data_IF_665883831561
#
_entry.id   IF_665883831561
#
_cell.length_a   1.000
_cell.length_b   1.000
_cell.length_c   1.000
_cell.angle_alpha   90.00
_cell.angle_beta   90.00
_cell.angle_gamma   90.00
#
_symmetry.space_group_name_H-M   'P 1'
#
loop_
_entity.id
_entity.type
_entity.pdbx_description
1 polymer ?
#
# COMPACT_ATOMS: atom_id res chain seq x y z
N UNK A 1 -0.20 -0.01 7.39
CA UNK A 1 -0.42 1.24 7.98
C UNK A 1 -0.37 2.23 6.16
N UNK A 2 -0.08 1.52 5.32
CA UNK A 2 -0.57 2.63 4.01
C UNK A 2 -1.63 2.34 3.58
N UNK A 3 -2.55 1.74 4.10
CA UNK A 3 -4.02 2.50 3.40
C UNK A 3 -4.28 3.55 4.99
N UNK A 4 -3.77 3.94 5.61
CA UNK A 4 -4.11 4.94 6.90
C UNK A 4 -3.90 6.33 6.11
N UNK A 5 -3.10 6.89 4.86
CA UNK A 5 -3.01 7.46 4.12
C UNK A 5 -4.16 8.32 3.71
N UNK A 6 -5.11 9.66 3.64
CA UNK A 6 -5.84 9.88 3.01
C UNK A 6 -5.43 10.39 1.29
N UNK A 7 -4.41 10.42 1.08
CA UNK A 7 -4.41 10.00 -0.61
C UNK A 7 -5.23 8.44 -1.17
N UNK A 8 -4.61 7.61 -0.72
CA UNK A 8 -4.43 6.17 -0.73
C UNK A 8 -6.47 6.04 -0.30
N UNK A 9 -6.86 6.81 0.28
CA UNK A 9 -8.26 6.48 0.75
C UNK A 9 -9.45 7.29 -0.35
N UNK A 10 -8.74 8.45 -1.13
CA UNK A 10 -8.96 9.24 -2.21
C UNK A 10 -8.94 8.41 -3.59
N UNK A 11 -7.71 7.58 -3.40
CA UNK A 11 -7.32 6.59 -4.64
C UNK A 11 -8.77 5.66 -4.78
N UNK A 12 -8.65 4.98 -3.68
CA UNK A 12 -10.10 4.21 -3.29
C UNK A 12 -11.21 4.42 -3.62
N UNK A 13 -11.44 5.54 -3.41
CA UNK A 13 -12.60 6.28 -3.24
C UNK A 13 -13.52 6.35 -4.91
N UNK A 14 -12.19 7.10 -5.64
CA UNK A 14 -12.34 7.30 -7.01
C UNK A 14 -12.47 6.18 -7.82
N UNK A 15 -11.72 5.19 -7.45
CA UNK A 15 -11.85 3.68 -8.18
C UNK A 15 -13.23 3.15 -8.04
N UNK A 16 -13.62 3.50 -6.46
CA UNK A 16 -14.82 2.94 -5.97
C UNK A 16 -16.20 3.35 -7.00
N UNK A 17 -16.18 5.01 -6.88
CA UNK A 17 -17.05 5.54 -7.68
C UNK A 17 -16.56 5.65 -9.20
N UNK A 18 -16.09 4.35 -10.12
CA UNK A 18 -15.83 4.09 -11.80
C UNK A 18 -14.90 5.57 -12.13
N UNK A 19 -14.43 6.30 -11.43
CA UNK A 19 -14.20 7.89 -12.26
C UNK A 19 -12.48 7.10 -13.62
N UNK A 20 -12.20 6.30 -13.28
CA UNK A 20 -11.25 5.89 -14.34
C UNK A 20 -11.76 4.98 -15.29
N UNK A 21 -13.31 4.82 -15.05
CA UNK A 21 -13.78 3.43 -15.63
C UNK A 21 -13.11 1.79 -15.22
N UNK A 22 -13.24 0.68 -15.70
CA UNK A 22 -12.58 -0.40 -15.39
C UNK A 22 -11.28 -0.64 -15.39
N UNK A 23 -10.76 -1.10 -14.20
CA UNK A 23 -9.09 -0.60 -13.59
C UNK A 23 -8.95 -2.36 -14.78
N UNK A 24 -7.88 -1.47 -15.62
CA UNK A 24 -7.06 -2.72 -16.39
C UNK A 24 -5.38 -3.32 -16.37
N UNK A 25 -5.02 -2.27 -15.76
CA UNK A 25 -3.32 -2.63 -15.25
C UNK A 25 -3.20 -2.23 -13.83
N UNK A 26 -2.30 -3.05 -13.14
CA UNK A 26 -1.67 -2.05 -11.98
C UNK A 26 -0.25 -2.65 -11.69
N UNK A 27 0.48 -1.38 -11.24
CA UNK A 27 1.72 -1.62 -11.41
C UNK A 27 2.41 -0.98 -9.75
N UNK A 28 3.09 -1.76 -9.27
CA UNK A 28 3.26 -1.59 -7.49
C UNK A 28 4.49 -2.76 -6.94
N UNK A 29 5.64 -0.90 -6.77
CA UNK A 29 6.69 -1.02 -6.47
C UNK A 29 7.19 -1.18 -4.95
N UNK A 30 7.48 -1.65 -4.21
CA UNK A 30 8.10 -1.72 -3.08
C UNK A 30 9.90 -1.70 -2.96
N UNK A 31 10.89 -0.89 -3.08
CA UNK A 31 12.05 -1.08 -3.19
C UNK A 31 12.59 -0.37 -1.65
N UNK A 32 13.96 -0.57 -1.07
CA UNK A 32 14.02 -0.38 0.21
C UNK A 32 15.59 -1.00 -0.01
N UNK A 33 16.54 -0.30 0.26
CA UNK A 33 17.97 -0.37 0.42
C UNK A 33 18.64 -0.91 1.85
N UNK A 34 18.03 -0.62 2.32
CA UNK A 34 18.73 -1.09 3.81
C UNK A 34 19.12 -2.24 4.37
N UNK A 35 19.18 -3.75 3.30
CA UNK A 35 19.67 -4.97 3.93
C UNK A 35 20.64 -5.15 2.42
N UNK A 36 21.05 -4.30 1.98
CA UNK A 36 21.89 -4.51 0.70
C UNK A 36 23.34 -4.90 1.00
N UNK A 37 23.44 -4.92 2.88
CA UNK A 37 24.44 -5.34 3.35
C UNK A 37 24.29 -6.65 4.42
N UNK A 38 24.79 -7.59 4.95
CA UNK A 38 24.67 -8.18 5.52
C UNK A 38 24.65 -7.48 7.38
N UNK A 39 23.77 -6.97 7.58
CA UNK A 39 23.53 -5.89 8.62
C UNK A 39 22.74 -6.81 9.90
N UNK A 40 22.21 -7.71 9.18
CA UNK A 40 21.89 -8.89 10.42
C UNK A 40 23.73 -9.67 11.23
N UNK A 41 24.18 -9.50 10.67
CA UNK A 41 25.95 -9.88 11.00
C UNK A 41 26.16 -8.91 11.50
N UNK A 42 25.92 -7.65 12.14
CA UNK A 42 26.17 -6.06 12.43
C UNK A 42 25.68 -5.35 13.43
N UNK A 43 24.78 -6.45 14.22
CA UNK A 43 24.42 -6.13 15.06
C UNK A 43 22.86 -5.32 14.97
N UNK A 44 22.52 -5.64 13.90
CA UNK A 44 21.07 -5.02 13.45
C UNK A 44 19.77 -5.84 14.19
N UNK A 45 19.25 -5.40 15.41
CA UNK A 45 18.26 -6.30 15.65
C UNK A 45 16.96 -6.66 14.80
N UNK A 46 16.32 -5.79 13.88
CA UNK A 46 15.48 -5.41 12.91
C UNK A 46 16.05 -6.73 12.19
N UNK A 47 17.13 -6.31 11.27
CA UNK A 47 17.96 -7.42 10.24
C UNK A 47 17.66 -8.68 10.74
N UNK A 48 18.52 -9.03 12.05
CA UNK A 48 18.59 -9.95 12.89
C UNK A 48 17.44 -11.43 12.88
N UNK A 49 16.46 -10.78 13.07
CA UNK A 49 14.83 -11.29 13.37
C UNK A 49 14.24 -12.03 11.77
N UNK A 50 14.78 -10.73 10.78
CA UNK A 50 13.74 -11.00 10.00
C UNK A 50 14.66 -11.75 8.09
N UNK A 51 15.68 -12.06 8.43
CA UNK A 51 16.28 -12.75 8.05
C UNK A 51 16.51 -14.57 8.67
N UNK A 52 16.07 -14.37 9.40
CA UNK A 52 15.95 -15.61 10.50
C UNK A 52 14.57 -16.53 9.94
N UNK A 53 14.62 -17.87 9.33
CA UNK A 53 13.49 -18.43 9.14
C UNK A 53 12.88 -19.05 10.40
N UNK A 54 13.45 -19.10 11.01
CA UNK A 54 12.80 -19.63 12.47
C UNK A 54 11.86 -18.82 12.90
N UNK A 55 12.31 -16.97 12.76
CA UNK A 55 11.54 -16.35 13.56
C UNK A 55 10.40 -15.76 12.54
N UNK A 56 11.01 -15.27 11.29
CA UNK A 56 10.23 -14.80 9.81
C UNK A 56 9.65 -15.39 9.34
N UNK A 57 9.76 -16.97 9.33
CA UNK A 57 8.69 -17.64 8.77
C UNK A 57 9.78 -17.93 7.15
N UNK A 58 9.06 -18.73 6.18
CA UNK A 58 9.38 -19.02 4.69
C UNK A 58 10.02 -17.96 3.79
N UNK A 59 9.13 -16.70 3.96
CA UNK A 59 9.89 -15.75 2.79
C UNK A 59 10.18 -14.17 3.87
N UNK A 60 11.47 -13.77 3.19
CA UNK A 60 12.39 -12.31 3.82
C UNK A 60 11.38 -11.33 2.79
N UNK A 61 11.69 -10.59 2.11
CA UNK A 61 11.43 -9.67 1.43
C UNK A 61 9.77 -9.42 1.37
N UNK A 62 9.19 -10.44 0.67
CA UNK A 62 8.22 -10.50 0.01
C UNK A 62 6.99 -11.01 1.43
N UNK A 63 7.44 -11.65 2.00
CA UNK A 63 6.55 -11.78 3.54
C UNK A 63 6.81 -10.45 4.30
N UNK A 64 7.77 -9.29 4.42
CA UNK A 64 7.55 -8.52 4.83
C UNK A 64 7.10 -7.52 4.53
N UNK A 65 7.52 -6.84 3.15
CA UNK A 65 7.06 -5.65 2.16
C UNK A 65 6.36 -5.74 0.75
N UNK A 66 6.79 -6.66 0.54
CA UNK A 66 5.33 -7.27 -0.70
C UNK A 66 4.30 -7.86 -0.14
N UNK A 67 3.64 -7.96 0.85
CA UNK A 67 2.48 -8.24 1.25
C UNK A 67 1.89 -6.88 1.81
N UNK A 68 2.80 -5.34 2.22
CA UNK A 68 2.28 -4.69 1.65
C UNK A 68 2.03 -3.83 0.50
N UNK A 69 2.72 -4.33 -0.29
CA UNK A 69 2.75 -3.48 -1.80
C UNK A 69 0.89 -4.33 -2.58
N UNK A 70 0.87 -5.74 -2.06
CA UNK A 70 0.11 -6.68 -2.19
C UNK A 70 -1.51 -6.19 -2.22
N UNK A 71 -1.13 -5.76 -0.60
CA UNK A 71 -2.46 -5.40 0.23
C UNK A 71 -2.84 -4.00 -0.45
N UNK A 72 -1.99 -3.23 -0.59
CA UNK A 72 -2.34 -1.95 -1.19
C UNK A 72 -2.89 -1.74 -2.80
N UNK A 73 -2.44 -2.62 -3.43
CA UNK A 73 -3.02 -2.99 -4.52
C UNK A 73 -4.47 -3.44 -4.25
N UNK A 74 -4.50 -4.55 -3.92
CA UNK A 74 -6.30 -4.69 -3.75
C UNK A 74 -6.87 -3.63 -2.49
N UNK A 75 -6.44 -2.87 -1.84
CA UNK A 75 -7.28 -2.15 -1.08
C UNK A 75 -7.88 -1.02 -2.08
N UNK A 76 -6.86 -0.67 -2.84
CA UNK A 76 -7.41 0.88 -3.65
C UNK A 76 -7.81 0.18 -4.71
N UNK A 77 -7.40 -0.75 -4.72
CA UNK A 77 -8.56 -1.26 -6.24
C UNK A 77 -9.94 -1.70 -6.44
N UNK A 78 -10.10 -2.73 -4.66
CA UNK A 78 -11.14 -3.37 -4.08
C UNK A 78 -11.11 -4.71 -5.19
N UNK A 79 -10.45 -4.86 -5.72
CA UNK A 79 -10.20 -6.25 -6.91
C UNK A 79 -9.26 -7.39 -6.39
N UNK A 80 -9.43 -8.58 -6.45
CA UNK A 80 -8.66 -9.96 -5.50
C UNK A 80 -7.54 -10.09 -6.53
N UNK A 81 -6.73 -10.29 -5.88
CA UNK A 81 -5.16 -10.76 -6.85
C UNK A 81 -6.17 -12.50 -6.76
N UNK A 82 -6.16 -13.06 -8.08
CA UNK A 82 -6.37 -14.36 -8.47
C UNK A 82 -5.39 -15.73 -8.91
N UNK A 83 -4.54 -14.93 -9.50
CA UNK A 83 -3.06 -15.48 -9.69
C UNK A 83 -2.15 -14.91 -10.16
N UNK A 84 -1.11 -15.35 -9.60
CA UNK A 84 0.17 -14.68 -9.57
C UNK A 84 1.68 -15.92 -10.03
N UNK A 85 2.35 -15.14 -10.52
CA UNK A 85 3.94 -16.19 -11.68
C UNK A 85 5.34 -15.14 -10.68
N UNK A 86 5.87 -15.77 -9.72
CA UNK A 86 6.75 -14.86 -9.00
C UNK A 86 7.91 -15.57 -9.28
N UNK A 87 9.11 -14.91 -9.30
CA UNK A 87 10.61 -14.88 -9.35
C UNK A 87 11.14 -14.20 -8.17
N UNK A 88 11.35 -15.01 -7.09
CA UNK A 88 11.60 -14.80 -5.84
C UNK A 88 13.44 -15.25 -5.83
N UNK A 89 14.19 -14.09 -5.51
CA UNK A 89 15.92 -14.07 -5.80
C UNK A 89 16.36 -13.49 -3.72
N UNK A 90 17.57 -14.00 -4.14
CA UNK A 90 18.29 -14.31 -3.08
C UNK A 90 19.32 -13.36 -3.28
N UNK A 91 19.66 -12.22 -3.80
CA UNK A 91 20.76 -11.22 -4.07
C UNK A 91 21.75 -11.11 -3.06
N UNK A 92 21.53 -10.84 -1.84
CA UNK A 92 23.10 -11.06 -1.04
C UNK A 92 23.48 -12.62 -0.44
N UNK A 93 24.53 -12.50 -0.92
CA UNK A 93 25.23 -14.03 -0.02
C UNK A 93 24.83 -14.43 0.86
N UNK A 94 24.39 -15.86 1.08
CA UNK A 94 24.52 -15.99 2.49
C UNK A 94 22.97 -15.88 3.60
N UNK A 95 22.37 -15.25 2.42
CA UNK A 95 21.34 -15.45 3.37
C UNK A 95 20.42 -16.48 2.69
N UNK A 96 19.52 -17.03 4.25
CA UNK A 96 18.58 -18.43 3.88
C UNK A 96 16.80 -17.82 3.06
N UNK A 97 16.77 -16.47 3.13
CA UNK A 97 15.77 -15.98 2.90
C UNK A 97 15.60 -15.33 1.30
N UNK A 98 14.78 -15.09 0.86
CA UNK A 98 14.69 -13.76 -0.27
C UNK A 98 14.91 -12.64 0.30
N UNK A 99 15.59 -11.70 -0.60
CA UNK A 99 15.47 -10.30 -0.57
C UNK A 99 15.76 -9.46 -1.54
N UNK A 100 14.98 -9.95 -2.67
CA UNK A 100 13.83 -9.49 -4.07
C UNK A 100 13.13 -10.35 -4.23
N UNK A 101 12.05 -9.46 -5.42
CA UNK A 101 11.00 -10.40 -5.58
C UNK A 101 10.21 -9.54 -6.99
N UNK A 102 9.89 -10.64 -8.19
CA UNK A 102 9.47 -10.16 -9.17
C UNK A 102 8.11 -10.68 -9.19
N UNK A 103 6.60 -10.52 -9.27
CA UNK A 103 5.46 -10.75 -9.28
C UNK A 103 4.82 -10.39 -10.54
N UNK A 104 4.47 -11.36 -11.24
CA UNK A 104 3.31 -11.01 -12.63
C UNK A 104 1.55 -11.24 -11.64
N UNK A 105 0.96 -9.98 -11.74
CA UNK A 105 -0.38 -10.40 -11.14
C UNK A 105 -1.77 -10.52 -12.15
N UNK A 106 -2.82 -11.61 -11.82
CA UNK A 106 -4.16 -11.23 -12.42
C UNK A 106 -5.35 -11.04 -11.34
N UNK A 107 -5.82 -10.25 -11.32
CA UNK A 107 -6.74 -9.70 -10.82
C UNK A 107 -8.24 -10.30 -11.53
N UNK A 108 -9.38 -10.61 -10.42
CA UNK A 108 -10.86 -11.09 -10.35
C UNK A 108 -11.40 -10.65 -11.84
N UNK A 109 -11.10 -9.35 -12.46
CA UNK A 109 -11.97 -8.73 -13.38
C UNK A 109 -11.41 -8.73 -14.46
N UNK A 110 -10.29 -9.62 -14.52
CA UNK A 110 -8.98 -9.68 -15.71
C UNK A 110 -8.12 -8.82 -16.03
N UNK A 111 -7.80 -7.97 -15.14
CA UNK A 111 -6.67 -7.09 -14.89
C UNK A 111 -5.65 -7.82 -15.24
N UNK A 112 -4.50 -7.22 -15.43
CA UNK A 112 -2.70 -7.80 -15.14
C UNK A 112 -2.26 -6.57 -14.44
N UNK A 113 -0.90 -7.44 -13.53
CA UNK A 113 -0.43 -6.32 -12.72
C UNK A 113 1.29 -6.83 -12.54
N UNK A 114 1.68 -6.08 -12.25
CA UNK A 114 3.20 -6.27 -11.79
C UNK A 114 3.61 -5.67 -10.32
N UNK A 115 4.05 -6.47 -9.36
CA UNK A 115 4.65 -6.28 -7.76
C UNK A 115 5.90 -6.36 -8.12
N UNK A 116 6.87 -5.40 -7.71
CA UNK A 116 8.14 -5.31 -7.65
C UNK A 116 8.25 -5.30 -5.91
N UNK A 117 9.16 -6.00 -4.90
CA UNK A 117 9.67 -5.59 -3.86
C UNK A 117 11.14 -6.24 -3.83
N UNK A 118 11.85 -5.32 -2.93
CA UNK A 118 13.18 -5.37 -2.83
C UNK A 118 13.66 -4.68 -1.69
N UNK A 119 14.62 -5.50 -1.01
CA UNK A 119 15.03 -4.87 0.02
C UNK A 119 17.03 -4.49 0.23
N UNK A 120 17.32 -4.70 -1.45
CA UNK A 120 18.66 -4.41 -1.96
C UNK A 120 18.53 -3.40 -2.93
N UNK A 121 17.65 -2.79 -3.08
CA UNK A 121 17.30 -1.40 -3.87
C UNK A 121 18.36 -0.63 -3.39
N UNK A 122 19.63 -0.85 -3.63
CA UNK A 122 20.83 0.86 -3.22
C UNK A 122 20.29 2.09 -3.10
N UNK A 123 20.13 2.70 -1.94
CA UNK A 123 20.32 4.61 -2.08
C UNK A 123 18.48 4.36 -1.80
N UNK A 124 17.56 3.61 -2.02
CA UNK A 124 15.96 3.66 -1.79
C UNK A 124 15.77 3.62 -0.46
N UNK A 125 15.27 4.30 0.20
CA UNK A 125 14.58 4.74 1.76
C UNK A 125 13.98 3.23 1.63
N UNK A 126 12.43 4.26 1.47
CA UNK A 126 11.17 3.41 1.62
C UNK A 126 10.19 3.98 0.19
N UNK A 127 10.40 3.51 -0.49
CA UNK A 127 9.73 4.31 -2.00
C UNK A 127 8.61 3.14 -2.35
N UNK A 128 7.62 2.65 -1.65
CA UNK A 128 6.63 2.56 -2.29
C UNK A 128 5.18 2.99 -2.68
N UNK A 129 5.29 2.62 -3.94
CA UNK A 129 4.63 3.46 -4.74
C UNK A 129 3.37 2.11 -6.11
N UNK A 130 2.46 3.22 -6.42
CA UNK A 130 1.11 2.52 -6.94
C UNK A 130 1.17 3.14 -8.21
N UNK A 131 0.70 2.53 -9.11
CA UNK A 131 0.37 3.09 -10.77
C UNK A 131 -0.70 2.44 -11.01
N UNK A 132 -2.54 2.97 -10.98
CA UNK A 132 -3.36 2.25 -11.61
C UNK A 132 -3.91 2.72 -12.71
N UNK A 133 -4.29 2.09 -13.94
CA UNK A 133 -4.63 2.24 -14.88
C UNK A 133 -6.02 2.02 -15.06
N UNK A 134 -7.51 2.67 -15.52
CA UNK A 134 -8.33 2.26 -16.03
C UNK A 134 -8.32 2.64 -17.44
N UNK A 135 -9.62 2.51 -18.02
CA UNK A 135 -9.90 2.90 -19.64
C UNK A 135 -10.02 4.24 -20.12
N UNK A 136 -10.08 5.08 -19.13
CA UNK A 136 -10.66 6.78 -18.72
C UNK A 136 -9.39 7.41 -18.19
N UNK A 137 -8.31 6.84 -17.65
CA UNK A 137 -6.72 7.51 -17.04
C UNK A 137 -6.30 6.75 -16.08
N UNK A 138 -5.27 7.04 -15.43
CA UNK A 138 -4.83 6.85 -14.38
C UNK A 138 -4.50 7.43 -12.91
N UNK A 139 -4.06 6.64 -12.44
CA UNK A 139 -3.81 7.47 -11.18
C UNK A 139 -2.68 6.91 -10.54
N UNK A 140 -1.71 7.92 -9.63
CA UNK A 140 -0.50 7.46 -8.93
C UNK A 140 -0.14 8.12 -7.78
N UNK A 141 0.21 6.97 -6.92
CA UNK A 141 0.31 7.77 -5.36
C UNK A 141 1.90 7.07 -4.90
N UNK A 142 2.80 8.16 -4.30
CA UNK A 142 3.69 7.75 -3.80
C UNK A 142 4.25 7.47 -1.99
N UNK A 143 4.27 6.94 -1.15
CA UNK A 143 4.56 6.86 0.07
C UNK A 143 5.73 8.24 0.45
N UNK A 144 6.68 8.30 -0.26
CA UNK A 144 7.67 9.37 -0.20
C UNK A 144 7.19 10.58 -0.23
N UNK A 145 6.18 10.67 -1.29
CA UNK A 145 5.23 11.76 -1.35
C UNK A 145 3.66 11.92 -1.27
N UNK A 146 3.11 11.94 0.29
CA UNK A 146 2.31 10.87 0.44
C UNK A 146 1.23 12.12 0.64
N UNK A 147 1.21 12.75 0.56
CA UNK A 147 -0.04 14.28 0.79
C UNK A 147 -0.44 14.29 -1.00
N UNK A 148 0.36 13.61 -1.78
CA UNK A 148 -0.08 14.26 -3.25
C UNK A 148 -0.74 12.90 -4.20
N UNK A 149 -1.90 12.93 -4.60
CA UNK A 149 -2.53 11.63 -5.50
C UNK A 149 -2.51 12.57 -6.76
N UNK A 150 -1.52 11.86 -7.87
CA UNK A 150 -1.74 12.31 -9.55
C UNK A 150 -2.84 11.50 -10.05
N UNK A 151 -3.68 12.15 -10.88
CA UNK A 151 -4.76 11.55 -11.46
C UNK A 151 -4.27 12.23 -13.29
N UNK A 152 -4.51 11.05 -14.26
CA UNK A 152 -4.18 11.19 -15.44
C UNK A 152 -4.79 11.13 -16.46
N UNK A 153 -5.36 11.69 -17.15
CA UNK A 153 -6.38 11.40 -18.47
C UNK A 153 -6.07 11.17 -19.48
N UNK A 154 -6.65 10.71 -20.32
CA UNK A 154 -6.32 10.14 -22.06
C UNK A 154 -6.84 11.59 -22.80
N UNK A 155 -7.46 12.38 -22.31
CA UNK A 155 -8.12 13.53 -22.97
C UNK A 155 -7.73 15.24 -22.68
N UNK A 156 -7.31 15.08 -21.19
CA UNK A 156 -7.58 16.26 -20.57
C UNK A 156 -5.91 16.33 -19.88
N UNK A 157 -5.60 17.54 -18.78
CA UNK A 157 -4.80 17.90 -18.45
C UNK A 157 -4.69 16.69 -17.13
N UNK A 158 -3.62 16.50 -16.63
CA UNK A 158 -3.47 16.22 -15.71
C UNK A 158 -3.49 16.75 -14.07
N UNK A 159 -3.93 16.06 -13.14
CA UNK A 159 -4.87 16.39 -11.76
C UNK A 159 -4.02 15.75 -10.85
N UNK A 160 -3.73 17.04 -9.78
CA UNK A 160 -2.84 16.83 -8.68
C UNK A 160 -4.00 16.91 -7.46
N UNK A 161 -4.25 16.15 -6.46
CA UNK A 161 -5.03 16.68 -5.57
C UNK A 161 -4.43 16.02 -4.26
N UNK A 162 -4.58 16.56 -3.05
CA UNK A 162 -3.67 16.97 -2.36
C UNK A 162 -4.63 16.94 -0.77
N UNK A 163 -3.78 16.06 -0.28
CA UNK A 163 -4.32 16.33 1.39
C UNK A 163 -5.06 17.58 2.08
N UNK A 164 -6.14 17.30 2.97
CA UNK A 164 -6.66 18.85 3.17
C UNK A 164 -7.65 19.60 2.47
N UNK A 165 -7.35 19.09 0.87
CA UNK A 165 -8.54 20.08 0.18
C UNK A 165 -9.93 19.59 0.13
N UNK A 166 -10.60 20.98 -0.25
CA UNK A 166 -12.50 21.01 0.19
C UNK A 166 -13.00 20.15 -0.98
N UNK A 167 -12.08 19.59 -1.94
CA UNK A 167 -12.58 18.76 -3.06
C UNK A 167 -12.80 17.83 -2.92
N UNK A 168 -11.76 16.84 -1.52
CA UNK A 168 -11.60 15.26 -1.65
C UNK A 168 -13.01 14.57 -0.91
N UNK A 169 -13.06 13.43 -1.24
CA UNK A 169 -13.97 12.65 -0.94
C UNK A 169 -13.97 12.09 0.55
N UNK A 170 -14.90 11.60 1.15
CA UNK A 170 -15.59 11.47 2.66
C UNK A 170 -14.71 10.53 3.38
N UNK A 171 -13.92 9.24 2.23
CA UNK A 171 -12.70 8.86 3.24
C UNK A 171 -11.50 9.06 3.60
N UNK A 172 -10.98 10.09 2.44
CA UNK A 172 -10.12 11.42 2.87
C UNK A 172 -9.89 12.20 3.95
N UNK A 173 -11.32 12.99 3.72
CA UNK A 173 -11.85 14.10 4.81
C UNK A 173 -11.83 13.19 6.46
N UNK A 174 -12.44 12.34 6.11
CA UNK A 174 -12.42 11.63 7.69
C UNK A 174 -10.76 11.13 8.12
N UNK A 175 -10.20 10.88 7.23
CA UNK A 175 -8.76 10.43 7.98
C UNK A 175 -7.53 11.40 7.23
N UNK A 176 -7.63 12.82 7.33
CA UNK A 176 -7.15 13.86 7.06
C UNK A 176 -7.24 14.62 8.62
N UNK A 177 -5.91 14.84 9.37
CA UNK A 177 -5.60 14.99 10.63
C UNK A 177 -5.50 16.72 11.10
N UNK A 178 -4.63 17.48 9.75
CA UNK A 178 -4.26 18.71 9.87
C UNK A 178 -4.96 19.63 8.86
N UNK A 179 -5.11 20.59 8.92
CA UNK A 179 -5.81 21.74 7.71
C UNK A 179 -4.56 21.70 5.97
N UNK A 180 -5.09 21.68 5.41
CA UNK A 180 -4.83 21.36 3.62
C UNK A 180 -3.58 22.76 3.75
N UNK A 181 -2.54 22.28 3.04
CA UNK A 181 -0.95 22.93 2.94
C UNK A 181 -0.22 22.37 4.62
N UNK A 182 -0.44 21.53 5.48
CA UNK A 182 -0.08 21.03 6.43
C UNK A 182 0.80 19.74 5.54
N UNK A 183 1.74 18.80 5.93
CA UNK A 183 2.38 17.58 5.40
C UNK A 183 1.94 16.56 6.47
N UNK A 184 1.05 15.49 6.19
CA UNK A 184 1.00 14.46 6.72
C UNK A 184 1.63 12.68 6.68
N UNK A 185 2.02 12.27 7.42
CA UNK A 185 3.05 11.64 7.16
C UNK A 185 2.43 9.92 7.50
N UNK A 186 3.68 9.33 7.83
CA UNK A 186 4.05 7.83 8.64
C UNK A 186 2.71 7.73 10.02
N UNK A 187 2.98 8.50 11.11
CA UNK A 187 2.21 8.64 11.65
C UNK A 187 0.59 8.60 11.98
N UNK A 188 0.52 9.86 11.41
CA UNK A 188 -1.04 10.70 11.35
C UNK A 188 -1.82 8.86 10.23
N UNK A 189 -1.08 8.40 8.85
CA UNK A 189 -1.39 6.90 8.45
C UNK A 189 -1.73 5.59 9.71
N UNK A 190 -0.55 6.22 10.29
CA UNK A 190 -1.21 4.87 11.33
C UNK A 190 -1.65 5.10 12.42
N UNK A 191 -2.10 6.08 13.02
CA UNK A 191 -2.78 6.62 13.89
C UNK A 191 -4.28 6.59 13.31
N UNK A 192 -4.66 7.04 12.29
CA UNK A 192 -5.98 6.59 11.86
C UNK A 192 -7.05 5.37 11.44
N UNK A 193 -5.64 4.59 11.18
CA UNK A 193 -6.05 3.17 11.03
C UNK A 193 -6.78 2.37 12.82
N UNK A 194 -5.83 2.86 13.66
CA UNK A 194 -6.35 2.62 14.87
C UNK A 194 -7.44 3.30 15.38
N UNK A 195 -7.91 4.63 14.82
CA UNK A 195 -8.75 5.40 15.51
C UNK A 195 -10.13 4.89 14.67
N UNK A 196 -9.77 4.29 13.65
CA UNK A 196 -10.71 3.58 12.64
C UNK A 196 -11.31 2.44 13.38
N UNK A 197 -10.20 1.76 14.22
CA UNK A 197 -10.90 0.67 14.71
C UNK A 197 -11.57 0.90 16.06
N UNK A 198 -11.21 2.25 16.87
CA UNK A 198 -11.77 2.53 18.14
C UNK A 198 -13.06 2.97 18.06
N UNK A 199 -13.16 3.47 16.84
CA UNK A 199 -14.59 4.16 16.39
C UNK A 199 -15.34 2.97 16.20
N UNK A 200 -14.91 1.69 15.60
CA UNK A 200 -16.03 0.68 15.53
C UNK A 200 -16.14 0.05 17.07
N UNK A 201 -15.07 0.17 17.39
CA UNK A 201 -15.36 -0.65 18.90
C UNK A 201 -16.76 0.00 19.76
N UNK A 202 -16.37 0.95 19.53
CA UNK A 202 -17.23 2.23 20.26
C UNK A 202 -18.46 1.95 19.92
N UNK A 203 -18.79 2.31 18.66
CA UNK A 203 -19.70 2.28 18.05
C UNK A 203 -20.57 0.68 18.06
N UNK A 204 -20.23 -0.53 18.34
CA UNK A 204 -20.61 -1.89 18.47
C UNK A 204 -21.29 -2.02 20.25
N UNK A 205 -20.11 -1.00 21.18
CA UNK A 205 -20.65 -1.14 22.60
C UNK A 205 -21.87 -0.01 22.53
N UNK A 206 -21.96 0.82 22.00
CA UNK A 206 -23.29 1.86 22.14
C UNK A 206 -24.47 1.42 21.11
N UNK A 207 -24.68 -0.05 20.87
CA UNK A 207 -25.26 -0.70 20.13
C UNK A 207 -25.70 0.40 18.55
N UNK A 208 -24.52 1.41 18.32
CA UNK A 208 -24.60 2.40 17.03
C UNK A 208 -24.11 1.36 15.91
N UNK A 209 -24.77 1.75 14.38
CA UNK A 209 -23.56 1.32 13.06
C UNK A 209 -22.56 2.15 12.87
N UNK A 210 -21.68 1.84 12.64
CA UNK A 210 -20.74 2.86 11.99
C UNK A 210 -20.16 3.02 11.05
N UNK A 211 -19.93 4.29 10.16
CA UNK A 211 -19.92 4.61 8.84
C UNK A 211 -18.97 3.70 8.20
N UNK A 212 -18.84 3.91 6.75
CA UNK A 212 -18.15 3.38 5.61
C UNK A 212 -16.61 3.90 6.17
N UNK A 213 -16.69 5.05 6.38
CA UNK A 213 -15.21 5.34 6.41
C UNK A 213 -14.68 5.00 7.69
N UNK A 214 -15.61 4.88 8.93
CA UNK A 214 -14.90 4.12 10.49
C UNK A 214 -14.59 2.53 10.05
N UNK A 215 -15.53 2.62 9.02
CA UNK A 215 -15.29 0.47 9.32
C UNK A 215 -13.81 0.48 8.24
N UNK A 216 -13.21 1.65 7.49
CA UNK A 216 -12.41 1.22 6.82
C UNK A 216 -10.81 1.48 7.02
N UNK A 217 -10.80 0.67 7.63
CA UNK A 217 -9.07 -0.25 8.11
C UNK A 217 -8.66 -1.82 7.51
N UNK A 218 -7.26 -2.29 7.78
CA UNK A 218 -7.28 -3.62 7.07
C UNK A 218 -7.94 -4.55 8.25
N UNK A 219 -8.45 -5.48 8.18
CA UNK A 219 -8.93 -6.67 8.91
C UNK A 219 -8.21 -7.98 8.72
N UNK A 220 -8.25 -8.71 9.79
CA UNK A 220 -7.70 -10.34 9.78
C UNK A 220 -7.53 -11.22 8.26
N UNK A 221 -9.04 -10.61 7.53
CA UNK A 221 -9.04 -11.43 6.52
C UNK A 221 -8.03 -10.77 5.71
N UNK A 222 -7.67 -9.56 5.42
CA UNK A 222 -6.72 -9.09 4.69
C UNK A 222 -4.76 -9.38 5.27
N UNK A 223 -4.91 -9.85 6.52
CA UNK A 223 -4.07 -10.31 7.02
C UNK A 223 -3.70 -11.58 6.39
N UNK A 224 -4.75 -12.41 6.60
CA UNK A 224 -4.56 -13.96 5.80
C UNK A 224 -4.22 -13.86 4.07
N UNK A 225 -4.69 -12.47 3.84
CA UNK A 225 -4.09 -13.08 2.08
C UNK A 225 -2.90 -12.59 1.75
N UNK A 226 -2.07 -11.67 2.68
CA UNK A 226 -0.83 -11.64 2.56
C UNK A 226 -0.08 -12.64 3.16
#
# INVERSE_FOLDING_TARGET
TYSGYPMVKQAKQMIKEGVLGKVRKVWVEYPQGWLTKLTEREGNAQAAWRTDPSKSGKSGCMGDIGTHAAHLAEYITGLKITKLAADLNIMVEGRPLDDDGNVLLKFENGAAGALLASQVAAGEENALKIRIYGEKGGLEWAQQEPNTLLVKWLDQPAQIYRTGGGYLGNYAKHNTRVPGGHPEGYLEAFGNIYRNFALTVSAHIDGSKPSDEILDFPTAVDGVRG
#
